data_IF_537006275998
#
_entry.id   IF_537006275998
#
_cell.length_a   1.000
_cell.length_b   1.000
_cell.length_c   1.000
_cell.angle_alpha   90.00
_cell.angle_beta   90.00
_cell.angle_gamma   90.00
#
_symmetry.space_group_name_H-M   'P 1'
#
loop_
_entity.id
_entity.type
_entity.pdbx_description
1 polymer ?
#
# COMPACT_ATOMS: atom_id res chain seq x y z
N UNK A 1 -4.23 -20.76 47.08
CA UNK A 1 -3.07 -20.79 46.56
C UNK A 1 -3.50 -21.00 45.00
N UNK A 2 -2.83 -20.39 44.25
CA UNK A 2 -2.60 -20.29 42.64
C UNK A 2 -2.16 -19.00 42.43
N UNK A 3 -0.44 -19.10 42.52
CA UNK A 3 0.22 -17.98 42.33
C UNK A 3 0.30 -17.64 40.30
N UNK A 4 -0.28 -16.19 39.71
CA UNK A 4 -0.33 -16.33 38.33
C UNK A 4 1.20 -15.77 37.87
N UNK A 5 1.85 -16.38 37.48
CA UNK A 5 3.07 -16.07 37.04
C UNK A 5 3.09 -15.38 36.26
N UNK A 6 3.37 -14.30 36.17
CA UNK A 6 3.73 -12.74 35.09
C UNK A 6 4.95 -13.08 34.55
N UNK A 7 4.73 -14.27 33.34
CA UNK A 7 5.88 -13.98 32.69
C UNK A 7 6.25 -13.32 31.67
N UNK A 8 7.43 -12.57 32.56
CA UNK A 8 8.40 -11.75 32.00
C UNK A 8 9.41 -12.07 30.78
N UNK A 9 8.45 -12.13 29.57
CA UNK A 9 8.87 -12.26 28.24
C UNK A 9 9.08 -10.70 27.44
N UNK A 10 10.21 -10.41 26.96
CA UNK A 10 10.63 -9.65 25.96
C UNK A 10 10.19 -8.47 25.92
N UNK A 11 10.65 -7.13 26.76
CA UNK A 11 10.68 -6.02 26.72
C UNK A 11 11.53 -4.86 25.66
N UNK A 12 12.39 -5.70 25.14
CA UNK A 12 13.41 -5.18 24.34
C UNK A 12 12.86 -5.23 23.16
N UNK A 13 11.60 -5.35 22.91
CA UNK A 13 11.45 -5.08 21.10
C UNK A 13 10.33 -3.93 20.77
N UNK A 14 10.41 -3.09 21.90
CA UNK A 14 9.12 -2.07 22.38
C UNK A 14 9.74 -1.07 21.83
N UNK A 15 10.97 -1.06 21.57
CA UNK A 15 11.64 0.09 20.36
C UNK A 15 12.62 -0.04 19.62
N UNK A 16 12.05 -0.48 18.72
CA UNK A 16 12.18 -0.54 16.93
C UNK A 16 11.37 0.06 16.63
N UNK A 17 11.82 1.72 16.10
CA UNK A 17 11.13 2.08 15.03
C UNK A 17 9.93 1.73 14.03
N UNK A 18 10.16 0.87 13.48
CA UNK A 18 9.83 -0.17 12.50
C UNK A 18 8.25 -0.38 12.76
N UNK A 19 8.16 -0.93 14.53
CA UNK A 19 6.89 -1.54 15.20
C UNK A 19 5.69 -0.69 15.56
N UNK A 20 6.04 0.74 15.14
CA UNK A 20 5.47 2.39 15.91
C UNK A 20 4.80 2.82 14.59
N UNK A 21 4.64 1.88 13.66
CA UNK A 21 3.97 2.81 12.49
C UNK A 21 4.55 3.67 11.61
N UNK A 22 3.96 4.12 10.63
CA UNK A 22 4.81 5.77 9.74
C UNK A 22 4.96 7.00 10.58
N UNK A 23 4.29 7.04 11.88
CA UNK A 23 4.48 7.79 13.16
C UNK A 23 5.81 7.80 13.66
N UNK A 24 6.27 6.45 13.86
CA UNK A 24 7.10 5.84 14.48
C UNK A 24 8.45 5.81 13.36
N UNK A 25 8.49 5.90 12.21
CA UNK A 25 9.17 5.58 11.28
C UNK A 25 9.56 7.26 11.03
N UNK A 26 8.84 8.13 11.87
CA UNK A 26 9.37 10.01 11.73
C UNK A 26 8.51 10.16 10.31
N UNK A 27 7.47 9.15 9.79
CA UNK A 27 6.62 10.35 8.65
C UNK A 27 5.77 11.05 9.35
N UNK A 28 5.27 12.36 9.25
CA UNK A 28 4.47 13.19 9.62
C UNK A 28 3.61 13.25 8.33
N UNK A 29 2.05 13.40 8.92
CA UNK A 29 0.93 13.73 7.67
C UNK A 29 1.60 15.64 7.39
N UNK A 30 1.47 15.59 6.05
CA UNK A 30 1.69 16.79 5.65
C UNK A 30 0.58 17.86 5.45
N UNK A 31 0.16 18.63 6.02
CA UNK A 31 -0.99 19.50 5.65
C UNK A 31 -1.16 20.24 4.38
N UNK A 32 -2.19 19.83 3.87
CA UNK A 32 -2.72 20.14 2.27
C UNK A 32 -2.38 21.39 2.00
N UNK A 33 -1.22 21.52 0.86
CA UNK A 33 -0.90 23.33 0.55
C UNK A 33 -2.02 23.73 0.36
N UNK A 34 -1.56 25.10 0.49
CA UNK A 34 -2.77 26.42 -0.29
C UNK A 34 -3.18 26.58 -1.27
N UNK A 35 -3.66 26.26 -1.97
CA UNK A 35 -4.03 26.81 -3.60
C UNK A 35 -4.70 27.91 -3.45
N UNK A 36 -4.23 28.91 -3.78
CA UNK A 36 -4.80 30.71 -4.44
C UNK A 36 -6.20 30.49 -5.97
N UNK A 37 -5.27 29.34 -6.73
CA UNK A 37 -6.56 29.40 -7.66
C UNK A 37 -7.67 28.50 -7.57
N UNK A 38 -7.49 27.40 -6.85
CA UNK A 38 -8.94 26.48 -6.33
C UNK A 38 -9.24 27.28 -5.79
N UNK A 39 -8.91 28.45 -4.45
CA UNK A 39 -9.49 29.31 -4.04
C UNK A 39 -10.51 30.63 -4.72
N UNK A 40 -10.00 30.83 -5.72
CA UNK A 40 -10.34 31.84 -6.48
C UNK A 40 -11.31 31.21 -7.37
N UNK A 41 -11.34 30.25 -7.63
CA UNK A 41 -12.21 29.18 -8.47
C UNK A 41 -13.69 28.99 -7.64
N UNK A 42 -13.46 28.76 -6.21
CA UNK A 42 -14.51 27.97 -5.20
C UNK A 42 -15.29 29.82 -4.83
N UNK A 43 -14.37 30.75 -4.93
CA UNK A 43 -15.00 31.91 -4.70
C UNK A 43 -16.15 32.36 -5.82
N UNK A 44 -15.55 32.02 -6.94
CA UNK A 44 -16.20 32.49 -8.33
C UNK A 44 -17.85 31.69 -8.54
N UNK A 45 -17.27 30.20 -8.33
CA UNK A 45 -18.48 29.20 -8.42
C UNK A 45 -19.49 28.70 -7.51
N UNK A 46 -18.39 28.69 -6.27
CA UNK A 46 -19.72 28.55 -4.76
C UNK A 46 -19.98 29.32 -4.10
N UNK A 47 -19.50 30.62 -3.58
CA UNK A 47 -19.26 31.75 -3.17
C UNK A 47 -20.56 31.78 -1.98
N UNK A 48 -21.73 31.14 -2.16
CA UNK A 48 -22.28 31.05 -1.00
C UNK A 48 -22.34 29.62 0.44
N UNK A 49 -21.81 28.43 -0.41
CA UNK A 49 -21.06 27.45 0.37
C UNK A 49 -19.73 28.35 1.26
N UNK A 50 -18.70 28.54 0.37
CA UNK A 50 -17.82 29.27 1.49
C UNK A 50 -18.12 30.03 2.44
N UNK A 51 -19.18 30.97 1.96
CA UNK A 51 -19.77 31.80 3.17
C UNK A 51 -20.28 31.25 4.34
N UNK A 52 -20.94 30.24 4.05
CA UNK A 52 -21.57 29.46 5.26
C UNK A 52 -20.32 28.64 5.78
N UNK A 53 -19.50 27.79 5.19
CA UNK A 53 -18.32 27.26 6.19
C UNK A 53 -17.55 27.97 6.84
N UNK A 54 -16.97 28.87 6.14
CA UNK A 54 -16.44 30.54 6.84
C UNK A 54 -17.30 30.96 7.80
N UNK A 55 -18.46 31.06 7.64
CA UNK A 55 -19.15 31.48 9.04
C UNK A 55 -19.50 30.55 10.58
N UNK A 56 -19.83 29.39 9.90
CA UNK A 56 -19.39 27.82 10.35
C UNK A 56 -18.60 27.48 11.70
N UNK A 57 -17.19 27.68 11.16
CA UNK A 57 -15.79 28.29 12.11
C UNK A 57 -15.71 29.13 12.83
N UNK A 58 -16.25 30.55 12.37
CA UNK A 58 -16.35 31.65 13.18
C UNK A 58 -17.26 31.70 14.15
N UNK A 59 -18.42 30.93 14.27
CA UNK A 59 -19.40 30.49 15.17
C UNK A 59 -19.17 29.43 16.05
N UNK A 60 -17.98 28.46 15.74
CA UNK A 60 -17.61 27.49 16.75
C UNK A 60 -16.26 28.23 17.45
N UNK A 61 -15.11 29.22 16.68
CA UNK A 61 -14.31 29.85 17.40
C UNK A 61 -14.77 30.88 18.11
N UNK A 62 -16.05 31.23 18.31
CA UNK A 62 -17.01 32.35 18.84
C UNK A 62 -17.22 31.50 20.42
N UNK A 63 -17.86 30.16 20.16
CA UNK A 63 -18.37 29.92 20.88
C UNK A 63 -17.08 29.68 21.83
N UNK A 64 -16.21 28.51 21.56
CA UNK A 64 -14.75 28.35 22.30
C UNK A 64 -14.09 29.41 22.86
N UNK A 65 -14.04 30.89 22.58
CA UNK A 65 -13.87 31.30 22.84
C UNK A 65 -14.72 32.08 23.90
N UNK A 66 -16.39 32.27 23.88
CA UNK A 66 -16.85 32.69 24.60
C UNK A 66 -17.20 32.03 26.11
N UNK A 67 -16.78 31.29 26.02
CA UNK A 67 -17.46 30.45 27.48
C UNK A 67 -16.88 30.97 28.67
N UNK A 68 -18.15 31.99 29.28
CA UNK A 68 -17.99 32.51 30.64
C UNK A 68 -17.90 31.48 32.21
N UNK A 69 -18.39 30.21 31.53
CA UNK A 69 -18.13 29.13 33.06
C UNK A 69 -16.87 28.63 33.21
N UNK A 70 -15.61 28.90 32.04
CA UNK A 70 -14.34 28.54 32.61
C UNK A 70 -13.27 30.07 32.74
N UNK A 71 -12.37 29.98 33.10
CA UNK A 71 -11.41 30.57 33.27
C UNK A 71 -11.01 30.85 31.68
N UNK A 72 -10.72 32.69 31.68
CA UNK A 72 -10.15 32.80 30.29
C UNK A 72 -9.20 31.76 29.62
N UNK A 73 -8.34 31.19 30.34
CA UNK A 73 -7.30 30.81 29.69
C UNK A 73 -7.58 29.31 29.46
N UNK A 74 -8.85 28.82 29.83
CA UNK A 74 -9.15 27.67 29.65
C UNK A 74 -9.90 27.57 28.28
N UNK A 75 -11.00 28.86 27.62
CA UNK A 75 -11.20 29.09 26.49
C UNK A 75 -9.70 28.89 25.73
N UNK A 76 -8.44 29.56 25.87
CA UNK A 76 -7.72 29.55 24.32
C UNK A 76 -7.22 27.72 24.77
N UNK A 77 -6.84 26.91 26.00
CA UNK A 77 -6.93 25.82 25.72
C UNK A 77 -7.85 25.31 24.74
N UNK A 78 -8.91 25.44 24.95
CA UNK A 78 -10.48 24.75 24.12
C UNK A 78 -10.03 25.34 22.80
N UNK A 79 -9.57 26.01 22.37
CA UNK A 79 -9.31 26.25 20.88
C UNK A 79 -8.40 25.36 20.33
N UNK A 80 -7.57 24.50 21.02
CA UNK A 80 -6.45 23.63 20.95
C UNK A 80 -6.98 22.03 21.03
N UNK A 81 -8.47 22.35 21.59
CA UNK A 81 -9.21 21.07 21.91
C UNK A 81 -9.24 20.10 20.16
N UNK A 82 -9.60 18.95 20.47
CA UNK A 82 -9.70 18.12 19.62
C UNK A 82 -10.97 18.36 18.50
N UNK A 83 -11.99 18.85 19.58
CA UNK A 83 -13.28 19.40 18.59
C UNK A 83 -13.13 20.68 18.08
N UNK A 84 -12.52 21.77 18.21
CA UNK A 84 -11.96 22.90 17.53
C UNK A 84 -10.76 22.77 16.40
N UNK A 85 -10.27 22.00 16.59
CA UNK A 85 -9.34 21.13 15.53
C UNK A 85 -9.88 20.69 14.47
N UNK A 86 -10.88 19.80 14.74
CA UNK A 86 -11.80 19.05 13.54
C UNK A 86 -12.50 20.26 13.07
N UNK A 87 -12.88 21.04 13.32
CA UNK A 87 -13.86 21.74 12.59
C UNK A 87 -12.65 22.60 11.83
N UNK A 88 -11.45 23.32 11.98
CA UNK A 88 -10.48 23.60 11.54
C UNK A 88 -9.59 22.60 10.49
N UNK A 89 -9.85 21.59 11.00
CA UNK A 89 -9.55 20.67 9.66
C UNK A 89 -10.59 20.61 8.42
N UNK A 90 -11.96 20.06 9.07
CA UNK A 90 -12.66 20.22 8.04
C UNK A 90 -12.75 21.41 6.78
N UNK A 91 -12.79 22.76 7.03
CA UNK A 91 -12.78 23.95 6.80
C UNK A 91 -11.57 23.60 5.88
N UNK A 92 -10.05 23.69 6.41
CA UNK A 92 -8.72 23.33 5.66
C UNK A 92 -9.29 22.49 4.33
N UNK A 93 -9.81 21.25 4.69
CA UNK A 93 -10.04 19.46 3.90
C UNK A 93 -10.99 20.90 2.63
N UNK A 94 -11.91 21.68 2.94
CA UNK A 94 -12.51 22.03 1.68
C UNK A 94 -12.56 23.05 0.70
N UNK A 95 -11.38 23.97 1.79
CA UNK A 95 -10.63 25.57 0.67
C UNK A 95 -9.60 24.90 0.01
N UNK A 96 -9.14 23.28 -0.30
CA UNK A 96 -7.78 22.77 -0.75
C UNK A 96 -8.39 21.83 -1.73
N UNK A 97 -7.94 21.28 -3.13
CA UNK A 97 -8.12 20.80 -4.17
C UNK A 97 -8.28 19.23 -3.51
N UNK A 98 -9.45 18.40 -3.09
CA UNK A 98 -9.28 17.07 -3.10
C UNK A 98 -7.59 16.35 -3.70
N UNK A 99 -7.44 15.61 -2.89
CA UNK A 99 -6.22 14.53 -3.47
C UNK A 99 -6.33 13.75 -4.99
N UNK A 100 -5.79 13.59 -5.82
CA UNK A 100 -5.93 12.66 -7.06
C UNK A 100 -6.18 11.52 -6.36
N UNK A 101 -7.77 10.96 -6.70
CA UNK A 101 -7.70 9.22 -6.40
C UNK A 101 -8.15 8.29 -7.78
N UNK A 102 -8.05 7.16 -7.46
CA UNK A 102 -8.33 6.30 -8.70
C UNK A 102 -9.60 6.40 -9.32
N UNK A 103 -9.45 6.61 -10.41
CA UNK A 103 -11.04 6.36 -11.32
C UNK A 103 -11.38 4.62 -11.10
N UNK A 104 -12.16 4.48 -10.95
CA UNK A 104 -12.38 2.69 -10.72
C UNK A 104 -13.64 2.26 -12.19
N UNK A 105 -13.78 3.74 -12.95
CA UNK A 105 -14.24 3.09 -14.17
C UNK A 105 -14.07 2.74 -15.34
N UNK A 106 -12.34 2.91 -15.34
CA UNK A 106 -11.79 2.51 -16.62
C UNK A 106 -10.56 1.85 -16.37
N UNK A 107 -10.43 1.00 -15.01
CA UNK A 107 -9.43 0.43 -14.48
C UNK A 107 -9.12 -0.60 -14.02
N UNK A 108 -8.47 -1.77 -14.32
CA UNK A 108 -8.40 -3.37 -14.14
C UNK A 108 -7.77 -3.51 -12.58
N UNK A 109 -8.40 -3.97 -11.92
CA UNK A 109 -8.07 -4.16 -10.22
C UNK A 109 -7.80 -5.77 -10.02
N UNK A 110 -6.48 -5.38 -8.79
CA UNK A 110 -5.84 -6.86 -8.10
C UNK A 110 -5.72 -6.59 -7.61
N UNK A 111 -6.47 -7.41 -6.26
CA UNK A 111 -6.73 -6.85 -4.72
C UNK A 111 -6.79 -8.39 -4.15
N UNK A 112 -6.12 -7.85 -2.85
CA UNK A 112 -6.24 -9.43 -2.22
C UNK A 112 -6.14 -8.70 -0.24
N UNK A 113 -6.19 -9.52 0.20
CA UNK A 113 -6.52 -9.42 2.00
C UNK A 113 -5.11 -10.48 2.91
N UNK A 114 -4.21 -9.68 3.13
CA UNK A 114 -3.06 -9.78 3.59
C UNK A 114 -3.22 -9.50 5.05
N UNK A 115 -2.32 -10.77 5.93
CA UNK A 115 -1.71 -11.84 5.20
C UNK A 115 -3.15 -12.93 4.97
N UNK A 116 -2.92 -13.68 4.08
CA UNK A 116 -3.51 -14.95 3.50
C UNK A 116 -3.83 -16.00 4.45
N UNK A 117 -4.05 -15.60 5.79
CA UNK A 117 -3.91 -16.64 6.61
C UNK A 117 -5.26 -18.08 6.72
N UNK A 118 -5.38 -18.93 6.05
CA UNK A 118 -5.71 -20.01 6.65
C UNK A 118 -5.32 -21.31 7.67
N UNK A 119 -5.88 -21.81 8.49
CA UNK A 119 -5.34 -23.36 8.57
C UNK A 119 -5.45 -24.46 7.88
N UNK A 120 -4.20 -24.77 7.35
CA UNK A 120 -4.31 -25.75 6.41
C UNK A 120 -3.65 -27.07 7.01
N UNK A 121 -4.80 -28.22 7.14
CA UNK A 121 -4.54 -29.76 6.95
C UNK A 121 -3.97 -30.43 6.12
N UNK A 122 -2.77 -30.95 5.82
CA UNK A 122 -2.01 -31.67 5.11
C UNK A 122 -2.99 -32.16 4.11
N UNK A 123 -4.20 -32.56 4.44
CA UNK A 123 -4.68 -33.90 3.35
C UNK A 123 -5.56 -32.22 2.32
N UNK A 124 -6.06 -31.23 2.57
CA UNK A 124 -6.38 -30.76 1.46
C UNK A 124 -6.37 -29.51 1.48
N UNK A 125 -5.87 -28.63 0.55
CA UNK A 125 -5.36 -27.68 0.14
C UNK A 125 -6.57 -26.91 -0.79
N UNK A 126 -7.10 -26.18 -0.34
CA UNK A 126 -8.46 -25.21 -1.27
C UNK A 126 -7.64 -24.50 -1.97
N UNK A 127 -8.33 -24.99 -3.46
CA UNK A 127 -7.77 -24.00 -4.67
C UNK A 127 -7.68 -22.74 -4.42
N UNK A 128 -8.49 -22.16 -4.01
CA UNK A 128 -8.85 -20.90 -3.30
C UNK A 128 -7.42 -20.27 -2.95
N UNK A 129 -7.55 -20.85 -1.66
CA UNK A 129 -6.23 -20.17 -0.43
C UNK A 129 -5.29 -20.08 -1.74
N UNK A 130 -4.72 -21.05 -2.81
CA UNK A 130 -3.66 -20.86 -3.56
C UNK A 130 -3.24 -19.91 -4.74
N UNK A 131 -4.58 -19.19 -5.14
CA UNK A 131 -4.56 -18.76 -6.12
C UNK A 131 -4.99 -17.19 -5.33
N UNK A 132 -5.32 -16.61 -3.83
CA UNK A 132 -5.16 -16.02 -2.63
C UNK A 132 -3.76 -15.55 -2.47
N UNK A 133 -2.89 -17.05 -2.23
CA UNK A 133 -1.68 -16.79 -2.05
C UNK A 133 -0.44 -16.11 -3.31
N UNK A 134 -1.29 -16.55 -4.53
CA UNK A 134 -0.56 -16.41 -5.93
C UNK A 134 -1.10 -14.71 -6.22
N UNK A 135 -2.16 -14.11 -5.45
CA UNK A 135 -2.37 -12.83 -6.06
C UNK A 135 -1.49 -11.81 -4.80
N UNK A 136 -1.52 -12.82 -3.38
CA UNK A 136 -0.77 -11.58 -2.48
C UNK A 136 0.71 -11.42 -3.21
N UNK A 137 1.11 -12.29 -3.63
CA UNK A 137 2.59 -12.80 -4.22
C UNK A 137 3.14 -12.03 -5.59
N UNK A 138 1.78 -11.47 -6.43
CA UNK A 138 1.77 -10.86 -7.38
C UNK A 138 1.92 -9.36 -7.24
N UNK A 139 0.99 -8.85 -6.23
CA UNK A 139 0.93 -7.61 -6.00
C UNK A 139 1.95 -7.20 -5.11
N UNK A 140 2.40 -7.85 -4.22
CA UNK A 140 4.14 -7.66 -3.57
C UNK A 140 5.20 -7.61 -4.43
N UNK A 141 5.64 -8.74 -5.88
CA UNK A 141 6.49 -8.53 -6.85
C UNK A 141 6.08 -7.27 -7.81
N UNK A 142 4.56 -6.75 -7.89
CA UNK A 142 4.57 -5.53 -8.82
C UNK A 142 5.08 -4.74 -7.96
N UNK A 143 4.55 -3.84 -6.43
CA UNK A 143 5.17 -2.90 -5.73
C UNK A 143 6.67 -3.32 -5.73
N UNK A 144 7.57 -4.21 -5.13
CA UNK A 144 8.84 -4.33 -6.00
C UNK A 144 9.26 -3.99 -6.67
N UNK A 145 8.88 -4.19 -8.18
CA UNK A 145 8.90 -3.64 -9.36
C UNK A 145 8.54 -1.97 -9.24
N UNK A 146 7.39 -1.68 -9.22
CA UNK A 146 7.36 -0.25 -9.41
C UNK A 146 8.08 0.82 -8.44
N UNK A 147 8.89 -0.35 -7.19
CA UNK A 147 9.42 0.62 -6.39
C UNK A 147 9.08 2.01 -5.90
N UNK A 148 9.50 3.10 -5.45
CA UNK A 148 9.29 4.27 -4.91
C UNK A 148 8.06 4.76 -5.96
N UNK A 149 6.62 5.52 -4.92
CA UNK A 149 5.59 6.34 -5.35
C UNK A 149 5.92 7.37 -5.68
N UNK A 150 5.81 8.23 -6.85
CA UNK A 150 5.51 9.29 -6.76
C UNK A 150 4.72 10.27 -6.61
N UNK A 151 3.39 9.70 -5.11
CA UNK A 151 2.66 10.43 -4.46
C UNK A 151 1.98 9.16 -2.97
N UNK A 152 2.27 9.57 -2.11
CA UNK A 152 1.50 8.92 -1.17
C UNK A 152 0.15 9.90 -0.57
N UNK A 153 -0.69 9.19 -0.34
CA UNK A 153 -1.50 9.85 0.27
C UNK A 153 -2.42 9.17 1.30
N UNK A 154 -3.33 9.83 2.17
CA UNK A 154 -4.01 8.95 3.48
C UNK A 154 -5.42 9.81 3.44
N UNK A 155 -6.30 8.66 3.34
CA UNK A 155 -7.41 9.22 4.13
C UNK A 155 -8.09 8.40 5.00
N UNK A 156 -8.49 9.32 5.97
CA UNK A 156 -9.12 9.15 7.35
C UNK A 156 -9.88 10.20 7.54
N UNK A 157 -11.21 9.57 8.25
CA UNK A 157 -12.43 10.26 9.30
C UNK A 157 -12.37 11.74 8.37
N UNK A 158 -12.61 11.39 6.75
CA UNK A 158 -12.74 12.60 5.82
C UNK A 158 -11.74 13.26 5.73
N UNK A 159 -10.55 13.46 6.82
CA UNK A 159 -9.20 14.20 6.55
C UNK A 159 -8.32 13.51 5.66
N UNK A 160 -8.01 14.56 4.59
CA UNK A 160 -6.82 13.78 3.46
C UNK A 160 -5.29 14.57 4.09
N UNK A 161 -4.41 13.21 3.45
CA UNK A 161 -2.72 13.62 4.49
C UNK A 161 -1.99 13.56 3.07
N UNK A 162 -0.95 13.90 2.71
CA UNK A 162 0.03 14.06 2.06
C UNK A 162 1.25 13.42 2.73
N UNK A 163 2.40 12.17 2.25
CA UNK A 163 3.02 11.84 2.82
C UNK A 163 4.81 11.96 2.40
N UNK A 164 5.47 12.82 2.82
CA UNK A 164 6.90 12.79 2.23
C UNK A 164 7.99 11.57 1.55
N UNK A 165 7.34 11.74 0.62
CA UNK A 165 8.19 10.24 -0.46
C UNK A 165 9.65 10.29 -0.01
N UNK A 166 10.01 10.78 0.53
CA UNK A 166 12.20 11.23 0.76
C UNK A 166 12.10 9.92 1.79
N UNK A 167 10.89 9.60 2.58
CA UNK A 167 10.94 9.15 3.70
C UNK A 167 10.48 7.39 3.52
N UNK A 168 10.18 7.19 2.22
CA UNK A 168 9.40 5.62 1.96
C UNK A 168 10.46 4.61 1.96
N UNK A 169 10.29 3.93 3.00
CA UNK A 169 11.08 2.39 3.07
C UNK A 169 10.18 1.54 2.73
N UNK A 170 9.18 0.69 2.94
CA UNK A 170 8.34 -0.21 2.61
C UNK A 170 6.71 -0.37 2.71
N UNK A 171 6.11 -0.85 1.55
CA UNK A 171 4.70 -0.91 2.43
C UNK A 171 4.29 -1.79 3.18
N UNK A 172 5.15 -2.78 3.62
CA UNK A 172 4.93 -3.98 4.47
C UNK A 172 4.83 -2.83 5.84
N UNK A 173 5.67 -2.33 6.35
CA UNK A 173 6.31 -1.59 7.81
C UNK A 173 4.98 -0.40 8.16
N UNK A 174 3.90 -0.31 7.50
CA UNK A 174 2.94 0.85 6.79
C UNK A 174 1.78 0.23 8.07
N UNK A 175 2.27 0.82 9.24
CA UNK A 175 0.50 0.92 10.40
C UNK A 175 0.18 2.55 9.90
N UNK A 176 -1.14 2.51 9.29
CA UNK A 176 -1.79 3.37 9.18
C UNK A 176 -3.23 3.30 9.22
N UNK A 177 -4.15 4.05 10.01
CA UNK A 177 -5.64 4.00 10.46
C UNK A 177 -6.05 4.65 8.93
N UNK A 178 -6.89 4.14 8.51
CA UNK A 178 -8.34 4.74 7.22
C UNK A 178 -7.52 3.68 6.08
N UNK A 179 -7.56 5.09 4.77
CA UNK A 179 -7.13 3.99 3.26
C UNK A 179 -6.18 4.85 3.10
N UNK A 180 -4.71 4.33 2.40
CA UNK A 180 -3.66 4.80 2.05
C UNK A 180 -3.62 4.78 0.55
N UNK A 181 -3.41 5.20 -0.36
CA UNK A 181 -3.22 5.85 -1.65
C UNK A 181 -1.56 5.70 -2.16
N UNK A 182 -1.11 4.66 -2.88
CA UNK A 182 -0.18 5.20 -3.44
C UNK A 182 -0.11 5.12 -4.96
N UNK A 183 0.62 6.22 -5.68
CA UNK A 183 0.24 6.59 -6.99
C UNK A 183 1.40 6.99 -7.58
N UNK A 184 1.77 5.91 -9.34
CA UNK A 184 2.74 5.83 -10.30
C UNK A 184 2.79 6.74 -11.69
N UNK A 185 2.69 7.52 -11.61
CA UNK A 185 2.58 8.12 -12.63
C UNK A 185 3.09 7.43 -14.35
N UNK A 186 3.94 7.10 -14.13
CA UNK A 186 4.64 6.25 -15.39
C UNK A 186 3.63 5.33 -15.42
N UNK A 187 3.23 4.54 -14.70
CA UNK A 187 2.74 3.59 -15.60
C UNK A 187 0.78 3.85 -15.07
N UNK A 188 0.94 4.54 -14.77
CA UNK A 188 -0.70 4.83 -14.25
C UNK A 188 -1.33 3.99 -13.65
N UNK A 189 -0.71 3.73 -12.58
CA UNK A 189 -1.11 2.87 -11.43
C UNK A 189 -1.24 3.19 -10.33
N UNK A 190 -2.40 2.81 -9.32
CA UNK A 190 -2.67 3.04 -8.24
C UNK A 190 -2.55 1.76 -7.27
N UNK A 191 -1.70 2.27 -5.78
CA UNK A 191 -2.46 1.07 -5.07
C UNK A 191 -2.93 2.20 -3.93
N UNK A 192 -3.62 1.26 -3.26
CA UNK A 192 -5.11 1.38 -2.45
C UNK A 192 -4.64 0.24 -1.06
N UNK A 193 -4.35 0.56 -0.39
CA UNK A 193 -4.34 -0.06 1.17
C UNK A 193 -5.50 0.23 2.36
N UNK A 194 -6.31 -0.89 2.40
CA UNK A 194 -7.26 -0.23 3.44
C UNK A 194 -6.95 -1.42 4.72
N UNK A 195 -7.00 -0.71 5.93
CA UNK A 195 -6.34 -1.46 7.03
C UNK A 195 -7.76 -2.08 7.90
N UNK A 196 -7.82 -3.20 8.12
CA UNK A 196 -9.01 -3.92 8.83
C UNK A 196 -8.51 -3.98 10.62
N UNK A 197 -9.46 -4.59 10.95
CA UNK A 197 -9.66 -5.18 12.40
C UNK A 197 -8.53 -6.31 12.75
N UNK A 198 -7.72 -6.24 13.98
CA UNK A 198 -6.63 -6.92 13.80
C UNK A 198 -5.65 -7.36 12.95
N UNK A 199 -4.95 -6.48 12.54
CA UNK A 199 -3.29 -6.24 11.72
C UNK A 199 -4.11 -6.88 10.15
N UNK A 200 -5.04 -7.11 9.55
CA UNK A 200 -5.88 -7.55 8.34
C UNK A 200 -5.49 -6.00 7.48
N UNK A 201 -4.63 -6.34 6.27
CA UNK A 201 -4.64 -4.99 5.21
C UNK A 201 -4.83 -6.09 3.57
N UNK A 202 -6.19 -4.66 3.31
CA UNK A 202 -6.35 -5.52 1.55
C UNK A 202 -5.66 -4.40 0.88
N UNK A 203 -5.06 -4.94 -0.08
CA UNK A 203 -4.21 -4.20 -0.97
C UNK A 203 -5.07 -4.59 -2.18
N UNK A 204 -5.17 -3.22 -3.12
CA UNK A 204 -5.87 -3.31 -4.31
C UNK A 204 -4.78 -2.31 -5.08
N UNK A 205 -4.20 -3.18 -6.61
CA UNK A 205 -3.67 -2.48 -7.24
C UNK A 205 -4.78 -2.05 -8.09
N UNK A 206 -4.71 -1.09 -8.97
CA UNK A 206 -5.56 -0.49 -9.69
C UNK A 206 -5.13 0.16 -11.08
N UNK A 207 -5.07 -0.24 -12.01
CA UNK A 207 -4.32 -0.01 -13.88
C UNK A 207 -5.04 0.06 -15.10
N UNK A 208 -4.85 1.37 -15.91
CA UNK A 208 -5.49 1.17 -16.85
C UNK A 208 -5.44 -0.06 -17.71
N UNK A 209 -4.36 -0.64 -17.22
CA UNK A 209 -4.38 -2.39 -17.74
C UNK A 209 -2.98 -2.99 -17.41
N UNK A 210 -3.66 -3.76 -15.97
CA UNK A 210 -2.22 -4.57 -15.37
C UNK A 210 -2.02 -5.42 -16.17
N UNK A 211 -2.08 -6.34 -16.88
CA UNK A 211 -1.85 -6.99 -17.74
C UNK A 211 0.00 -7.35 -17.83
N UNK A 212 0.39 -6.07 -18.25
CA UNK A 212 2.12 -5.78 -18.46
C UNK A 212 2.93 -5.92 -17.32
N UNK A 213 1.95 -5.36 -16.29
CA UNK A 213 2.81 -5.32 -14.91
C UNK A 213 3.10 -6.68 -13.83
N UNK A 214 1.63 -7.31 -14.14
CA UNK A 214 1.44 -8.77 -14.01
C UNK A 214 2.33 -9.54 -15.10
N UNK A 215 2.54 -9.45 -16.16
CA UNK A 215 3.36 -10.11 -16.79
C UNK A 215 5.26 -9.57 -16.44
N UNK A 216 5.60 -8.55 -16.30
CA UNK A 216 6.73 -8.67 -15.37
C UNK A 216 7.06 -8.39 -14.82
N UNK A 217 6.33 -8.48 -13.46
CA UNK A 217 6.45 -8.95 -12.42
C UNK A 217 6.42 -10.69 -11.79
N UNK A 218 5.98 -11.16 -12.85
CA UNK A 218 5.52 -12.82 -12.54
C UNK A 218 6.25 -13.43 -13.50
N UNK A 219 7.96 -12.36 -14.66
CA UNK A 219 8.20 -13.16 -15.16
C UNK A 219 8.93 -14.38 -14.45
N UNK A 220 9.43 -15.29 -14.62
CA UNK A 220 10.19 -16.38 -13.72
C UNK A 220 9.31 -16.66 -12.18
N UNK A 221 8.46 -16.60 -12.05
CA UNK A 221 7.52 -16.74 -10.56
C UNK A 221 7.76 -18.09 -10.50
N UNK A 222 7.50 -18.28 -9.06
CA UNK A 222 7.31 -19.82 -8.27
C UNK A 222 6.40 -19.33 -6.86
N UNK A 223 5.70 -20.43 -6.59
CA UNK A 223 4.67 -20.80 -6.73
C UNK A 223 4.17 -22.27 -7.04
N UNK A 224 5.06 -23.58 -6.00
CA UNK A 224 4.23 -24.88 -6.53
C UNK A 224 3.44 -25.23 -5.36
N UNK A 225 2.05 -26.25 -5.87
CA UNK A 225 1.08 -27.04 -4.79
C UNK A 225 1.33 -28.01 -4.44
N UNK A 226 1.60 -28.77 -3.22
CA UNK A 226 1.61 -30.24 -3.14
C UNK A 226 0.35 -30.53 -2.84
N UNK A 227 0.39 -31.49 -4.00
CA UNK A 227 -0.62 -32.51 -3.90
C UNK A 227 -1.37 -32.53 -5.90
N UNK A 228 -1.52 -31.08 -6.58
CA UNK A 228 -1.45 -31.05 -7.72
C UNK A 228 -0.28 -30.37 -8.66
N UNK A 229 0.56 -31.19 -9.57
CA UNK A 229 1.91 -30.64 -9.87
C UNK A 229 2.12 -29.51 -10.59
N UNK A 230 2.16 -28.14 -10.27
CA UNK A 230 2.29 -26.98 -10.10
C UNK A 230 3.55 -26.80 -10.34
N UNK A 231 4.28 -26.60 -11.41
CA UNK A 231 6.24 -26.25 -11.20
C UNK A 231 6.40 -25.28 -11.49
N UNK A 232 6.58 -24.24 -10.35
CA UNK A 232 6.72 -22.67 -10.41
C UNK A 232 7.69 -22.78 -8.94
N UNK A 233 8.87 -22.26 -9.94
CA UNK A 233 10.01 -22.31 -8.97
C UNK A 233 11.51 -21.26 -9.75
N UNK A 234 11.67 -20.34 -8.69
CA UNK A 234 12.82 -19.86 -8.65
C UNK A 234 14.20 -20.34 -8.42
N UNK A 235 15.07 -21.06 -9.62
CA UNK A 235 16.28 -20.80 -9.95
C UNK A 235 17.41 -19.53 -9.69
N UNK A 236 17.70 -19.89 -8.29
CA UNK A 236 18.53 -18.91 -8.27
C UNK A 236 20.02 -19.05 -8.58
N UNK A 237 19.94 -19.31 -10.49
CA UNK A 237 21.32 -19.37 -11.15
C UNK A 237 22.46 -18.62 -10.69
N UNK A 238 23.54 -18.53 -10.15
CA UNK A 238 24.77 -18.06 -9.77
C UNK A 238 25.19 -16.71 -10.76
N UNK A 239 24.45 -17.26 -11.86
CA UNK A 239 25.05 -16.39 -13.13
C UNK A 239 23.71 -16.12 -13.72
N UNK A 240 23.16 -14.62 -13.99
CA UNK A 240 21.93 -14.73 -14.48
C UNK A 240 21.75 -14.83 -16.06
N UNK A 241 20.82 -15.10 -16.67
CA UNK A 241 20.44 -15.97 -18.17
C UNK A 241 21.24 -14.83 -19.21
N UNK A 242 21.03 -13.46 -18.81
CA UNK A 242 21.85 -12.51 -19.70
C UNK A 242 23.62 -12.52 -19.73
N UNK A 243 24.01 -13.17 -19.30
CA UNK A 243 25.33 -13.35 -18.89
C UNK A 243 25.88 -14.03 -19.72
N UNK A 244 25.07 -15.25 -20.42
CA UNK A 244 25.58 -16.57 -21.23
C UNK A 244 25.74 -15.84 -22.81
N UNK A 245 26.35 -16.26 -23.35
CA UNK A 245 25.95 -15.44 -25.16
C UNK A 245 24.77 -16.01 -25.54
N UNK A 246 24.58 -15.55 -26.72
CA UNK A 246 22.93 -15.86 -27.27
C UNK A 246 22.77 -17.37 -27.89
N UNK A 247 23.83 -17.76 -27.72
CA UNK A 247 23.17 -19.41 -28.64
C UNK A 247 22.62 -20.39 -27.15
N UNK A 248 23.24 -19.83 -25.93
CA UNK A 248 22.79 -19.81 -24.87
C UNK A 248 21.65 -20.01 -24.36
N UNK A 249 21.12 -18.42 -24.21
CA UNK A 249 20.06 -18.15 -24.22
C UNK A 249 18.77 -18.53 -25.30
N UNK A 250 18.89 -18.22 -26.55
CA UNK A 250 18.22 -19.08 -27.25
C UNK A 250 17.76 -20.41 -27.10
N UNK A 251 18.75 -21.13 -26.82
CA UNK A 251 18.78 -23.14 -26.60
C UNK A 251 17.87 -22.81 -25.07
N UNK A 252 17.92 -22.11 -24.25
CA UNK A 252 16.93 -21.87 -23.14
C UNK A 252 15.88 -21.40 -23.24
N UNK A 253 15.76 -20.69 -24.01
CA UNK A 253 14.25 -20.16 -24.97
C UNK A 253 12.88 -21.26 -25.26
N UNK A 254 14.07 -21.89 -26.23
CA UNK A 254 13.62 -23.21 -27.18
C UNK A 254 13.31 -24.16 -26.07
N UNK A 255 14.11 -24.43 -24.97
CA UNK A 255 13.79 -25.43 -24.13
C UNK A 255 12.52 -24.91 -23.45
N UNK A 256 12.69 -24.16 -23.25
CA UNK A 256 11.02 -23.36 -22.10
C UNK A 256 10.28 -23.73 -22.63
N UNK A 257 10.34 -22.94 -24.31
CA UNK A 257 9.09 -23.22 -25.24
C UNK A 257 8.08 -24.62 -25.37
N UNK A 258 9.57 -25.61 -25.42
CA UNK A 258 9.37 -27.39 -25.68
C UNK A 258 8.52 -27.82 -24.29
N UNK A 259 8.78 -27.26 -23.14
CA UNK A 259 8.59 -27.83 -21.95
C UNK A 259 6.77 -27.51 -21.39
N UNK A 260 6.42 -26.26 -22.49
CA UNK A 260 4.94 -26.31 -22.33
C UNK A 260 3.85 -26.82 -23.22
N UNK A 261 4.46 -27.17 -24.49
CA UNK A 261 3.63 -27.75 -25.69
C UNK A 261 3.71 -29.29 -25.44
N UNK A 262 5.11 -29.93 -24.72
CA UNK A 262 5.20 -31.17 -25.02
C UNK A 262 4.80 -31.79 -23.74
N UNK A 263 4.30 -33.26 -23.20
CA UNK A 263 4.09 -33.97 -22.00
C UNK A 263 5.35 -34.51 -21.66
N UNK A 264 6.26 -34.90 -22.83
CA UNK A 264 7.69 -35.72 -22.53
C UNK A 264 8.65 -35.28 -23.27
N UNK A 265 9.94 -34.55 -22.61
CA UNK A 265 11.04 -33.74 -23.18
C UNK A 265 12.29 -34.59 -22.97
N UNK A 266 13.37 -35.17 -23.49
CA UNK A 266 14.61 -34.96 -23.23
C UNK A 266 15.21 -34.36 -24.10
N UNK A 267 16.21 -33.18 -22.66
CA UNK A 267 17.37 -32.47 -23.11
C UNK A 267 19.05 -33.15 -22.97
N UNK A 268 19.48 -33.10 -24.37
CA UNK A 268 20.66 -33.53 -23.87
C UNK A 268 21.78 -32.31 -24.32
N UNK A 269 22.46 -32.11 -22.53
CA UNK A 269 23.16 -31.03 -23.16
C UNK A 269 24.65 -31.17 -23.47
N UNK A 270 25.51 -31.35 -23.83
CA UNK A 270 27.21 -31.42 -24.25
C UNK A 270 28.04 -30.17 -24.24
N UNK A 271 28.84 -30.30 -23.58
CA UNK A 271 30.39 -29.64 -23.73
C UNK A 271 31.67 -30.27 -23.45
N UNK A 272 32.60 -29.17 -23.96
CA UNK A 272 34.24 -29.60 -23.49
C UNK A 272 34.54 -29.74 -21.92
N UNK A 273 35.58 -31.16 -21.48
CA UNK A 273 35.47 -30.54 -20.20
C UNK A 273 35.99 -29.62 -19.61
N UNK A 274 35.27 -28.78 -18.08
CA UNK A 274 35.62 -27.64 -17.31
C UNK A 274 34.69 -26.80 -18.28
N UNK A 275 33.68 -26.98 -19.17
CA UNK A 275 32.59 -25.20 -19.47
C UNK A 275 31.82 -24.86 -18.31
N UNK A 276 31.52 -25.84 -17.26
CA UNK A 276 30.32 -25.33 -16.45
C UNK A 276 28.68 -26.10 -17.13
#
# INVERSE_FOLDING_TARGET
MGTEYFGSKDNYQQNNPQNKGLLGAGWRPLHRDFDWEYLWHLLSNDPWELSQKTLDIASDLADALGRHQFAWWANILNVFSENTRYEFDEFWDYITPQPPAPDYRYQDVLSVETPVTRTITRDTIAIEYVLDRLQEITIFKILDFLDKPDMITQSFMERNFYYPIERFISWQSLETLGTVYGYWSKYSCWLQIETYDKGRRYYSLIAKDIAPLVKKSTYNMAVMVSGYQCRIGQVQSQFPINTFPQDIQNFTDTVQQAILEENQLAVLVSGKPGTG
#
